data_IF_578882278042
#
_entry.id   IF_578882278042
#
_cell.length_a   1.000
_cell.length_b   1.000
_cell.length_c   1.000
_cell.angle_alpha   90.00
_cell.angle_beta   90.00
_cell.angle_gamma   90.00
#
_symmetry.space_group_name_H-M   'P 1'
#
loop_
_entity.id
_entity.type
_entity.pdbx_description
1 polymer ?
#
# COMPACT_ATOMS: atom_id res chain seq x y z
N UNK A 1 0.60 16.06 54.05
CA UNK A 1 0.14 16.94 53.52
C UNK A 1 -0.82 16.40 52.82
N UNK A 2 -2.01 17.29 52.72
CA UNK A 2 -2.74 17.37 51.72
C UNK A 2 -4.07 16.48 51.26
N UNK A 3 -4.96 16.56 50.96
CA UNK A 3 -6.30 16.54 50.79
C UNK A 3 -6.64 15.24 49.85
N UNK A 4 -8.01 14.67 50.34
CA UNK A 4 -9.62 15.06 49.54
C UNK A 4 -10.88 14.29 50.82
N UNK A 5 -11.04 15.09 51.28
CA UNK A 5 -12.39 14.49 51.60
C UNK A 5 -13.37 13.71 51.31
N UNK A 6 -13.58 12.99 51.15
CA UNK A 6 -15.40 12.23 50.91
C UNK A 6 -15.73 11.63 51.90
N UNK A 7 -16.85 12.52 52.40
CA UNK A 7 -18.43 11.44 53.26
C UNK A 7 -19.12 12.22 53.32
N UNK A 8 -19.85 12.70 52.78
CA UNK A 8 -21.50 13.25 52.64
C UNK A 8 -22.17 12.65 51.42
N UNK A 9 -22.83 11.64 51.64
CA UNK A 9 -24.25 10.77 50.88
C UNK A 9 -25.29 10.79 51.74
N UNK A 10 -25.89 11.89 51.65
CA UNK A 10 -27.13 11.77 51.27
C UNK A 10 -28.04 12.10 50.49
N UNK A 11 -29.13 10.80 50.21
CA UNK A 11 -29.89 11.17 49.07
C UNK A 11 -30.99 11.87 48.61
N UNK A 12 -30.67 12.31 47.87
CA UNK A 12 -31.94 13.52 47.18
C UNK A 12 -32.87 13.41 46.22
N UNK A 13 -34.16 13.66 47.24
CA UNK A 13 -35.45 13.44 46.77
C UNK A 13 -35.98 14.19 45.52
N UNK A 14 -35.91 13.34 44.00
CA UNK A 14 -36.18 13.80 43.36
C UNK A 14 -37.24 12.82 42.48
N UNK A 15 -38.79 13.82 42.73
CA UNK A 15 -39.91 13.70 41.46
C UNK A 15 -40.99 13.06 42.22
N UNK A 16 -41.62 13.04 43.32
CA UNK A 16 -43.07 13.25 43.30
C UNK A 16 -43.70 14.27 42.54
N UNK A 17 -43.79 13.84 41.34
CA UNK A 17 -44.68 14.24 40.55
C UNK A 17 -46.49 14.17 40.58
N UNK A 18 -47.07 15.36 41.43
CA UNK A 18 -48.48 15.10 41.58
C UNK A 18 -49.11 15.81 40.90
N UNK A 19 -50.19 14.96 39.77
CA UNK A 19 -51.18 15.84 38.84
C UNK A 19 -52.25 15.62 39.45
N UNK A 20 -53.44 16.40 39.42
CA UNK A 20 -54.80 16.44 40.09
C UNK A 20 -55.55 14.85 39.07
N UNK A 21 -56.13 14.03 40.07
CA UNK A 21 -56.65 13.07 39.21
C UNK A 21 -57.92 13.86 38.13
N UNK A 22 -58.34 14.29 38.58
CA UNK A 22 -59.34 14.78 37.61
C UNK A 22 -58.72 15.80 36.04
N UNK A 23 -57.30 16.01 36.36
CA UNK A 23 -57.21 17.05 35.26
C UNK A 23 -56.43 16.04 34.49
N UNK A 24 -56.10 14.86 34.91
CA UNK A 24 -54.96 13.91 34.25
C UNK A 24 -56.17 12.84 33.38
N UNK A 25 -57.51 12.74 34.11
CA UNK A 25 -58.46 12.23 33.18
C UNK A 25 -59.43 13.09 32.63
N UNK A 26 -59.57 14.65 32.39
CA UNK A 26 -59.49 14.94 31.74
C UNK A 26 -58.80 15.23 30.30
N UNK A 27 -57.53 15.37 30.17
CA UNK A 27 -56.61 15.31 29.60
C UNK A 27 -56.46 13.55 29.09
N UNK A 28 -56.45 13.10 29.17
CA UNK A 28 -56.68 11.42 29.24
C UNK A 28 -57.87 10.72 28.26
N UNK A 29 -58.68 11.01 29.56
CA UNK A 29 -60.51 10.09 28.52
C UNK A 29 -61.00 11.61 27.66
N UNK A 30 -61.10 12.63 28.50
CA UNK A 30 -61.96 13.33 27.74
C UNK A 30 -61.39 14.14 26.30
N UNK A 31 -60.19 14.95 26.70
CA UNK A 31 -59.54 15.21 25.29
C UNK A 31 -59.04 14.29 24.56
N UNK A 32 -58.69 12.87 25.03
CA UNK A 32 -58.50 11.71 24.27
C UNK A 32 -56.57 11.57 24.15
N UNK A 33 -55.72 12.96 24.69
CA UNK A 33 -54.33 12.83 24.76
C UNK A 33 -53.63 11.51 24.91
N UNK A 34 -52.41 11.28 23.98
CA UNK A 34 -51.92 10.01 24.41
C UNK A 34 -50.97 10.45 25.87
N UNK A 35 -50.16 9.39 26.51
CA UNK A 35 -49.56 9.73 27.12
C UNK A 35 -48.09 10.32 26.99
N UNK A 36 -47.70 10.13 25.62
CA UNK A 36 -46.61 11.27 25.49
C UNK A 36 -46.95 12.76 25.02
N UNK A 37 -47.92 13.07 24.48
CA UNK A 37 -48.50 14.18 24.60
C UNK A 37 -48.53 15.10 25.73
N UNK A 38 -49.66 14.06 26.61
CA UNK A 38 -50.11 14.63 28.04
C UNK A 38 -48.25 15.24 28.52
N UNK A 39 -46.96 14.08 28.50
CA UNK A 39 -46.08 14.64 29.60
C UNK A 39 -45.75 15.67 28.68
N UNK A 40 -45.15 15.62 27.30
CA UNK A 40 -44.97 17.24 26.56
C UNK A 40 -45.36 18.04 26.89
N UNK A 41 -46.86 18.16 26.95
CA UNK A 41 -48.04 19.26 27.38
C UNK A 41 -47.36 19.86 28.56
N UNK A 42 -47.42 18.72 29.25
CA UNK A 42 -47.00 19.29 31.12
C UNK A 42 -45.91 19.32 31.19
N UNK A 43 -44.94 19.64 30.53
CA UNK A 43 -43.34 19.82 30.38
C UNK A 43 -42.76 18.12 31.77
N UNK A 44 -43.22 17.07 31.07
CA UNK A 44 -42.63 15.57 32.13
C UNK A 44 -42.12 15.07 31.22
N UNK A 45 -41.54 13.94 31.86
CA UNK A 45 -41.39 12.46 30.89
C UNK A 45 -42.87 11.49 31.28
N UNK A 46 -42.41 10.57 30.20
CA UNK A 46 -44.03 9.84 30.18
C UNK A 46 -44.35 9.18 30.90
N UNK A 47 -42.79 8.34 32.15
CA UNK A 47 -43.14 7.41 32.86
C UNK A 47 -43.98 7.56 34.44
N UNK A 48 -43.78 9.25 34.85
CA UNK A 48 -44.56 9.90 36.06
C UNK A 48 -46.13 9.80 35.89
N UNK A 49 -46.26 10.17 34.36
CA UNK A 49 -47.69 10.02 33.89
C UNK A 49 -48.42 8.53 34.18
N UNK A 50 -47.42 7.63 33.52
CA UNK A 50 -47.84 5.90 33.22
C UNK A 50 -48.14 5.52 34.60
N UNK A 51 -47.44 6.26 35.93
CA UNK A 51 -47.51 5.90 37.01
C UNK A 51 -48.79 6.13 37.51
N UNK A 52 -48.74 7.98 37.62
CA UNK A 52 -49.91 8.11 37.96
C UNK A 52 -51.16 8.07 36.75
N UNK A 53 -51.13 7.09 36.30
CA UNK A 53 -52.73 6.74 35.71
C UNK A 53 -52.64 5.11 36.03
N UNK A 54 -51.93 4.48 36.71
CA UNK A 54 -52.23 3.48 37.81
C UNK A 54 -52.57 3.97 38.77
N UNK A 55 -51.80 4.28 40.04
CA UNK A 55 -52.23 4.89 40.89
C UNK A 55 -53.76 5.61 41.03
N UNK A 56 -54.33 6.54 39.83
CA UNK A 56 -55.58 6.70 40.24
C UNK A 56 -56.46 5.75 39.35
N UNK A 57 -55.94 4.28 39.18
CA UNK A 57 -56.87 3.49 38.79
C UNK A 57 -57.22 3.67 37.36
N UNK A 58 -56.70 5.01 36.19
CA UNK A 58 -57.62 4.92 35.23
C UNK A 58 -56.77 3.53 34.15
N UNK A 59 -58.01 3.27 33.21
CA UNK A 59 -57.82 2.44 32.45
C UNK A 59 -56.72 2.92 31.56
N UNK A 60 -55.60 2.15 31.64
CA UNK A 60 -54.49 2.64 29.88
C UNK A 60 -55.00 1.44 29.37
N UNK A 61 -55.28 2.71 27.76
CA UNK A 61 -55.21 2.27 26.91
C UNK A 61 -54.02 1.93 26.22
N UNK A 62 -54.93 0.14 25.87
CA UNK A 62 -54.06 -0.70 24.75
C UNK A 62 -52.98 -0.03 23.64
N UNK A 63 -52.28 -0.34 23.48
CA UNK A 63 -51.12 -0.12 22.02
C UNK A 63 -52.32 -0.03 20.92
N UNK A 64 -52.88 -1.00 20.94
CA UNK A 64 -53.70 -1.07 19.47
C UNK A 64 -54.97 0.20 20.22
N UNK A 65 -55.80 0.31 20.64
CA UNK A 65 -56.76 1.34 21.37
C UNK A 65 -55.74 2.83 20.94
N UNK A 66 -54.45 2.94 21.31
CA UNK A 66 -53.23 4.00 21.24
C UNK A 66 -53.31 4.33 19.79
N UNK A 67 -52.87 3.42 18.59
CA UNK A 67 -52.62 3.42 17.41
C UNK A 67 -53.82 3.71 16.70
N UNK A 68 -54.88 3.69 16.83
CA UNK A 68 -56.20 3.76 16.22
C UNK A 68 -56.74 5.13 14.98
N UNK A 69 -55.26 5.79 14.87
CA UNK A 69 -55.45 7.14 13.45
C UNK A 69 -55.51 6.89 12.33
N UNK A 70 -54.75 5.26 12.14
CA UNK A 70 -54.32 5.43 10.81
C UNK A 70 -55.80 4.50 10.10
N UNK A 71 -56.48 5.01 9.43
CA UNK A 71 -57.50 4.34 8.77
C UNK A 71 -57.68 4.20 7.08
N UNK A 72 -56.88 3.60 6.89
CA UNK A 72 -57.15 3.85 4.77
C UNK A 72 -58.02 2.61 4.60
N UNK A 73 -58.88 2.55 4.18
CA UNK A 73 -59.85 2.01 3.09
C UNK A 73 -58.75 0.60 2.28
N UNK A 74 -58.91 -0.40 1.84
CA UNK A 74 -58.54 -1.53 1.35
C UNK A 74 -58.80 -1.38 0.10
N UNK A 75 -59.33 -0.41 -0.47
CA UNK A 75 -60.06 0.03 -1.88
C UNK A 75 -59.17 1.57 -2.44
N UNK A 76 -59.14 1.86 -1.21
CA UNK A 76 -57.80 3.17 -1.54
C UNK A 76 -56.58 2.96 -1.43
N UNK A 77 -56.46 2.18 -0.18
CA UNK A 77 -55.08 2.01 -0.68
C UNK A 77 -54.36 1.08 -1.91
N UNK A 78 -55.55 0.10 -2.35
CA UNK A 78 -54.91 -0.67 -3.73
C UNK A 78 -54.84 0.83 -4.85
N UNK A 79 -55.86 1.75 -5.12
CA UNK A 79 -56.16 2.59 -5.63
C UNK A 79 -54.76 3.52 -5.85
N UNK A 80 -54.52 3.92 -5.19
CA UNK A 80 -52.98 4.53 -4.73
C UNK A 80 -51.60 4.09 -5.21
N UNK A 81 -51.96 2.84 -4.71
CA UNK A 81 -50.50 1.74 -5.14
C UNK A 81 -50.34 1.32 -6.58
N UNK A 82 -51.46 0.55 -6.99
CA UNK A 82 -51.74 -0.10 -8.37
C UNK A 82 -51.89 0.73 -9.62
N UNK A 83 -53.29 1.88 -9.35
CA UNK A 83 -54.06 2.56 -10.06
C UNK A 83 -52.54 3.91 -10.33
N UNK A 84 -52.61 4.52 -9.03
CA UNK A 84 -52.22 5.68 -9.46
C UNK A 84 -50.16 5.64 -9.09
N UNK A 85 -50.25 4.20 -9.12
CA UNK A 85 -48.36 4.26 -9.37
C UNK A 85 -47.81 4.64 -8.09
N UNK A 86 -48.34 5.30 -6.75
CA UNK A 86 -47.39 5.71 -5.74
C UNK A 86 -46.58 4.79 -5.04
N UNK A 87 -45.31 4.58 -4.46
CA UNK A 87 -44.58 3.98 -3.81
C UNK A 87 -44.85 4.00 -2.39
N UNK A 88 -44.73 3.34 -1.73
CA UNK A 88 -45.21 2.75 -0.14
C UNK A 88 -44.71 4.37 0.77
N UNK A 89 -43.48 4.77 0.38
CA UNK A 89 -42.77 6.07 0.81
C UNK A 89 -43.81 7.27 0.52
N UNK A 90 -44.24 7.87 -0.64
CA UNK A 90 -45.18 8.35 -1.25
C UNK A 90 -46.24 8.79 -0.64
N UNK A 91 -47.35 7.22 -0.41
CA UNK A 91 -48.79 7.06 0.60
C UNK A 91 -48.08 7.34 1.85
N UNK A 92 -47.26 6.81 2.44
CA UNK A 92 -46.89 7.45 4.02
C UNK A 92 -46.60 8.92 4.14
N UNK A 93 -46.28 9.71 3.62
CA UNK A 93 -45.93 10.82 3.43
C UNK A 93 -47.52 11.59 3.14
N UNK A 94 -48.38 11.39 2.20
CA UNK A 94 -49.54 11.59 2.11
C UNK A 94 -50.76 11.20 3.04
N UNK A 95 -50.21 10.03 4.53
CA UNK A 95 -51.32 9.86 5.04
C UNK A 95 -50.74 10.24 6.57
N UNK A 96 -49.44 11.06 6.51
CA UNK A 96 -48.39 11.44 7.80
C UNK A 96 -48.13 10.48 8.46
N UNK A 97 -47.30 8.99 7.89
CA UNK A 97 -47.27 8.19 8.80
C UNK A 97 -45.84 7.38 8.19
N UNK A 98 -45.44 6.25 8.51
CA UNK A 98 -44.38 5.56 8.39
C UNK A 98 -44.69 4.86 7.46
N UNK A 99 -43.75 4.69 6.49
CA UNK A 99 -44.10 3.68 5.60
C UNK A 99 -44.15 2.29 5.54
N UNK A 100 -43.58 1.44 6.52
CA UNK A 100 -43.69 0.67 7.79
C UNK A 100 -44.96 0.18 7.92
N UNK A 101 -45.92 0.99 8.58
CA UNK A 101 -47.29 0.96 8.50
C UNK A 101 -48.22 0.73 7.01
N UNK A 102 -48.15 1.39 6.15
CA UNK A 102 -48.13 0.84 4.62
C UNK A 102 -48.35 -0.25 4.09
N UNK A 103 -46.74 -0.46 4.59
CA UNK A 103 -46.55 -2.04 4.30
C UNK A 103 -47.25 -3.00 5.03
N UNK A 104 -47.58 -3.29 6.44
CA UNK A 104 -48.83 -4.03 7.46
C UNK A 104 -49.85 -3.74 6.92
N UNK A 105 -50.10 -2.52 6.42
CA UNK A 105 -51.79 -2.25 5.69
C UNK A 105 -51.92 -3.57 4.19
N UNK A 106 -51.40 -2.96 3.58
CA UNK A 106 -51.02 -4.07 2.47
C UNK A 106 -51.11 -5.46 2.78
N UNK A 107 -50.17 -5.91 3.86
CA UNK A 107 -50.03 -7.32 4.05
C UNK A 107 -51.52 -7.66 4.33
N UNK A 108 -51.95 -7.02 5.51
CA UNK A 108 -53.47 -7.07 5.80
C UNK A 108 -54.45 -6.93 5.33
N UNK A 109 -54.39 -6.07 4.17
CA UNK A 109 -55.43 -6.29 2.92
C UNK A 109 -55.19 -7.29 1.95
N UNK A 110 -54.27 -8.13 1.67
CA UNK A 110 -53.59 -9.19 1.01
C UNK A 110 -53.55 -8.09 -0.45
N UNK A 111 -52.94 -7.11 -0.31
CA UNK A 111 -52.22 -6.30 -1.92
C UNK A 111 -51.15 -6.47 -1.93
N UNK A 112 -51.10 -7.73 -2.87
CA UNK A 112 -49.53 -8.12 -3.46
C UNK A 112 -48.40 -6.72 -3.79
N UNK A 113 -47.48 -6.99 -3.68
CA UNK A 113 -46.24 -5.61 -3.87
C UNK A 113 -46.31 -5.59 -5.49
N UNK A 114 -45.60 -4.75 -6.05
CA UNK A 114 -45.50 -4.91 -7.26
C UNK A 114 -44.38 -5.67 -7.71
N UNK A 115 -43.38 -5.74 -6.72
CA UNK A 115 -42.19 -6.19 -6.86
C UNK A 115 -41.05 -5.11 -7.04
N UNK A 116 -39.77 -5.65 -7.05
CA UNK A 116 -39.10 -4.59 -7.37
C UNK A 116 -39.17 -4.48 -8.87
N UNK A 117 -39.84 -5.24 -9.78
CA UNK A 117 -39.90 -5.17 -11.24
C UNK A 117 -40.57 -3.76 -11.61
N UNK A 118 -40.85 -2.86 -10.70
CA UNK A 118 -41.69 -1.31 -11.38
C UNK A 118 -40.18 -0.36 -11.12
N UNK A 119 -39.37 -0.56 -10.19
CA UNK A 119 -38.73 0.91 -9.70
C UNK A 119 -37.50 1.10 -10.31
N UNK A 120 -36.92 -0.42 -11.13
CA UNK A 120 -35.44 -0.40 -11.59
C UNK A 120 -35.71 -0.72 -12.99
N UNK A 121 -35.26 0.14 -14.15
CA UNK A 121 -35.56 0.06 -15.59
C UNK A 121 -34.57 -1.42 -15.89
N UNK A 122 -34.93 -2.39 -16.65
CA UNK A 122 -33.97 -3.18 -17.26
C UNK A 122 -33.33 -3.27 -17.79
N UNK A 123 -31.59 -3.50 -17.21
CA UNK A 123 -30.48 -3.33 -18.41
C UNK A 123 -30.53 -4.11 -19.32
N UNK A 124 -30.80 -2.98 -20.53
CA UNK A 124 -31.49 -3.57 -21.97
C UNK A 124 -29.33 -3.46 -22.29
N UNK A 125 -28.70 -4.71 -22.39
CA UNK A 125 -27.62 -5.37 -22.80
C UNK A 125 -28.00 -6.86 -23.30
N UNK A 126 -27.21 -7.08 -24.53
CA UNK A 126 -26.89 -8.50 -24.87
C UNK A 126 -25.71 -9.03 -24.33
N UNK A 127 -25.87 -10.78 -25.11
CA UNK A 127 -24.57 -11.36 -24.10
C UNK A 127 -23.85 -11.08 -24.55
N UNK A 128 -23.55 -11.01 -25.95
CA UNK A 128 -22.56 -10.72 -27.13
C UNK A 128 -21.78 -9.40 -26.78
N UNK A 129 -22.54 -8.50 -26.41
CA UNK A 129 -22.47 -6.87 -26.83
C UNK A 129 -21.45 -6.96 -25.07
N UNK A 130 -22.03 -7.46 -24.20
CA UNK A 130 -21.47 -7.39 -22.54
C UNK A 130 -19.69 -8.16 -22.71
N UNK A 131 -19.99 -9.43 -23.38
CA UNK A 131 -18.89 -10.47 -23.51
C UNK A 131 -17.88 -9.18 -24.46
N UNK A 132 -18.28 -9.32 -25.13
CA UNK A 132 -17.11 -7.83 -26.15
C UNK A 132 -16.58 -7.14 -25.39
N UNK A 133 -17.77 -6.17 -24.73
CA UNK A 133 -16.97 -5.02 -23.97
C UNK A 133 -15.93 -5.44 -22.60
N UNK A 134 -16.24 -6.37 -22.00
CA UNK A 134 -15.55 -7.07 -20.88
C UNK A 134 -14.61 -7.85 -21.30
N UNK A 135 -14.18 -8.91 -22.58
CA UNK A 135 -13.13 -9.73 -22.18
C UNK A 135 -12.67 -8.70 -23.73
N UNK A 136 -13.13 -8.76 -24.84
CA UNK A 136 -12.33 -8.30 -26.00
C UNK A 136 -12.32 -6.42 -25.86
N UNK A 137 -12.58 -5.93 -25.24
CA UNK A 137 -12.28 -4.68 -25.15
C UNK A 137 -11.59 -4.28 -23.72
N UNK A 138 -11.74 -5.51 -22.95
CA UNK A 138 -10.93 -5.34 -21.75
C UNK A 138 -11.73 -4.49 -20.59
N UNK A 139 -12.53 -3.65 -20.69
CA UNK A 139 -13.29 -3.14 -19.86
C UNK A 139 -13.52 -3.58 -18.18
N UNK A 140 -13.56 -2.23 -17.17
CA UNK A 140 -13.78 -2.85 -16.07
C UNK A 140 -15.65 -2.83 -15.56
N UNK A 141 -16.07 -3.44 -15.16
CA UNK A 141 -17.44 -3.71 -14.82
C UNK A 141 -17.90 -2.21 -14.58
N UNK A 142 -17.46 -1.73 -13.61
CA UNK A 142 -17.74 0.20 -13.47
C UNK A 142 -17.89 0.98 -14.57
N UNK A 143 -16.57 0.93 -15.74
CA UNK A 143 -16.67 1.15 -17.06
C UNK A 143 -17.83 1.71 -17.72
N UNK A 144 -17.64 -0.11 -17.86
CA UNK A 144 -19.38 -0.85 -18.59
C UNK A 144 -20.28 -0.27 -18.08
N UNK A 145 -20.46 -0.08 -17.06
CA UNK A 145 -21.71 0.38 -15.96
C UNK A 145 -21.70 2.43 -16.34
N UNK A 146 -21.15 2.54 -16.34
CA UNK A 146 -21.19 4.11 -17.23
C UNK A 146 -21.20 4.63 -18.27
N UNK A 147 -20.39 3.72 -19.00
CA UNK A 147 -21.14 3.88 -20.42
C UNK A 147 -22.66 2.78 -20.40
N UNK A 148 -23.07 2.05 -20.51
CA UNK A 148 -24.32 1.98 -20.66
C UNK A 148 -25.63 2.49 -19.29
N UNK A 149 -24.73 3.29 -18.66
CA UNK A 149 -26.21 4.29 -17.72
C UNK A 149 -26.81 3.36 -17.20
N UNK A 150 -26.18 2.40 -16.04
CA UNK A 150 -26.44 1.35 -15.28
C UNK A 150 -25.49 0.76 -13.71
N UNK A 151 -26.44 0.40 -13.11
CA UNK A 151 -25.34 0.38 -11.56
C UNK A 151 -24.10 -1.37 -12.26
N UNK A 152 -23.51 -0.70 -11.58
CA UNK A 152 -22.23 -1.87 -11.68
C UNK A 152 -22.54 -3.32 -10.99
N UNK A 153 -23.42 -3.56 -9.94
CA UNK A 153 -24.13 -4.93 -9.01
C UNK A 153 -25.71 -5.24 -10.28
N UNK A 154 -25.90 -4.45 -10.95
CA UNK A 154 -26.97 -4.71 -12.36
C UNK A 154 -26.22 -5.65 -12.86
N UNK A 155 -25.29 -5.02 -13.91
CA UNK A 155 -23.98 -6.15 -15.14
C UNK A 155 -24.04 -6.96 -14.06
N UNK A 156 -22.91 -6.93 -12.75
CA UNK A 156 -22.77 -8.33 -12.32
C UNK A 156 -23.65 -9.69 -12.25
N UNK A 157 -24.94 -8.83 -11.56
CA UNK A 157 -26.25 -10.14 -11.86
C UNK A 157 -26.40 -10.29 -13.51
N UNK A 158 -26.42 -9.42 -14.35
CA UNK A 158 -26.31 -10.14 -15.88
C UNK A 158 -25.25 -11.08 -16.27
N UNK A 159 -23.99 -10.35 -15.86
CA UNK A 159 -22.80 -11.55 -16.05
C UNK A 159 -23.19 -13.03 -15.35
N UNK A 160 -23.81 -13.09 -14.44
CA UNK A 160 -24.47 -14.20 -13.53
C UNK A 160 -25.37 -15.04 -14.67
N UNK A 161 -26.48 -14.19 -15.01
CA UNK A 161 -27.76 -14.85 -16.07
C UNK A 161 -27.01 -15.07 -17.67
N UNK A 162 -26.00 -14.70 -17.73
CA UNK A 162 -25.28 -14.76 -19.14
C UNK A 162 -24.09 -15.89 -18.90
N UNK A 163 -24.13 -16.73 -17.91
CA UNK A 163 -22.86 -17.19 -17.30
C UNK A 163 -21.45 -16.66 -18.12
N UNK A 164 -20.91 -15.38 -17.81
CA UNK A 164 -19.69 -14.68 -18.19
C UNK A 164 -19.27 -14.93 -17.52
N UNK A 165 -18.28 -15.78 -17.50
CA UNK A 165 -17.00 -16.14 -16.60
C UNK A 165 -16.02 -15.00 -16.31
N UNK A 166 -15.67 -14.90 -14.94
CA UNK A 166 -14.86 -13.37 -13.97
C UNK A 166 -13.48 -13.92 -15.29
N UNK A 167 -12.90 -12.71 -15.19
CA UNK A 167 -11.50 -12.82 -16.11
C UNK A 167 -10.12 -13.13 -14.58
N UNK A 168 -9.47 -13.98 -15.17
CA UNK A 168 -8.58 -14.13 -14.05
C UNK A 168 -8.07 -13.60 -13.34
N UNK A 169 -7.62 -13.44 -11.93
CA UNK A 169 -6.50 -12.16 -11.22
C UNK A 169 -5.92 -11.75 -11.71
N UNK A 170 -4.91 -12.05 -12.75
CA UNK A 170 -3.66 -12.37 -13.72
C UNK A 170 -4.05 -10.89 -14.40
N UNK A 171 -5.34 -10.70 -15.07
CA UNK A 171 -5.82 -10.00 -15.93
C UNK A 171 -6.61 -8.67 -15.39
N UNK A 172 -6.68 -8.66 -14.24
CA UNK A 172 -7.09 -7.44 -13.57
C UNK A 172 -6.12 -6.13 -14.12
N UNK A 173 -7.36 -5.09 -14.65
CA UNK A 173 -6.56 -4.12 -14.57
C UNK A 173 -5.81 -3.07 -13.56
N UNK A 174 -4.24 -3.02 -13.65
CA UNK A 174 -3.22 -2.62 -13.02
C UNK A 174 -3.27 -0.61 -13.50
N UNK A 175 -3.16 -0.12 -12.13
CA UNK A 175 -3.24 1.24 -12.18
C UNK A 175 -1.94 1.95 -13.37
N UNK A 176 -0.66 0.62 -13.51
CA UNK A 176 0.79 0.63 -13.91
C UNK A 176 0.51 -0.01 -14.96
N UNK A 177 1.05 0.21 -16.16
CA UNK A 177 1.47 -0.68 -17.48
C UNK A 177 3.13 -1.36 -17.27
N UNK A 178 3.02 -2.47 -16.86
CA UNK A 178 4.07 -3.25 -16.71
C UNK A 178 4.68 -3.93 -18.20
N UNK A 179 5.69 -3.70 -18.56
CA UNK A 179 6.64 -4.03 -19.88
C UNK A 179 7.67 -5.12 -19.55
N UNK A 180 7.59 -5.56 -20.61
CA UNK A 180 8.90 -6.64 -20.57
C UNK A 180 10.14 -6.24 -19.99
N UNK A 181 11.17 -6.98 -19.62
CA UNK A 181 12.47 -6.64 -19.70
C UNK A 181 13.08 -7.03 -20.84
N UNK A 182 14.13 -5.53 -21.58
CA UNK A 182 14.97 -4.89 -22.84
C UNK A 182 14.88 -6.57 -23.36
N UNK A 183 15.53 -7.72 -22.70
CA UNK A 183 16.29 -8.70 -22.75
C UNK A 183 18.22 -8.64 -22.89
N UNK A 184 18.43 -6.93 -22.73
CA UNK A 184 19.28 -6.68 -22.84
C UNK A 184 20.30 -7.16 -21.56
N UNK A 185 21.48 -8.24 -21.63
CA UNK A 185 22.51 -9.08 -21.10
C UNK A 185 22.55 -8.04 -20.07
N UNK A 186 23.54 -6.82 -20.65
CA UNK A 186 24.15 -6.05 -19.65
C UNK A 186 23.52 -5.42 -18.63
N UNK A 187 22.76 -4.90 -19.08
CA UNK A 187 21.52 -4.26 -17.90
C UNK A 187 21.09 -5.45 -16.95
N UNK A 188 20.80 -6.69 -17.72
CA UNK A 188 20.42 -8.10 -16.54
C UNK A 188 21.06 -8.08 -15.48
N UNK A 189 22.86 -8.22 -16.58
CA UNK A 189 23.86 -7.95 -15.25
C UNK A 189 24.43 -7.18 -13.97
N UNK A 190 23.90 -6.15 -14.71
CA UNK A 190 23.84 -5.14 -13.49
C UNK A 190 23.02 -5.32 -12.64
N UNK A 191 21.54 -5.39 -13.04
CA UNK A 191 20.47 -5.78 -12.01
C UNK A 191 20.28 -6.44 -11.23
N UNK A 192 20.77 -7.66 -11.59
CA UNK A 192 21.69 -8.38 -10.93
C UNK A 192 22.52 -8.31 -9.72
N UNK A 193 23.46 -7.44 -10.22
CA UNK A 193 24.73 -7.27 -8.90
C UNK A 193 24.06 -5.87 -7.85
N UNK A 194 23.14 -5.00 -8.84
CA UNK A 194 22.43 -4.37 -7.54
C UNK A 194 21.63 -5.09 -6.75
N UNK A 195 20.90 -6.47 -7.55
CA UNK A 195 20.07 -7.31 -6.53
C UNK A 195 20.74 -8.09 -5.16
N UNK A 196 22.04 -8.42 -5.34
CA UNK A 196 22.44 -9.43 -4.61
C UNK A 196 23.00 -8.08 -3.11
N UNK A 197 23.04 -6.91 -3.82
CA UNK A 197 23.36 -5.99 -2.58
C UNK A 197 22.21 -5.61 -1.96
N UNK A 198 21.17 -4.50 -2.33
CA UNK A 198 20.64 -3.82 -1.56
C UNK A 198 19.02 -3.62 -2.24
N UNK A 199 18.82 -4.66 -3.08
CA UNK A 199 17.28 -5.09 -3.35
C UNK A 199 16.43 -5.86 -2.44
N UNK A 200 15.11 -6.00 -2.15
CA UNK A 200 14.75 -7.23 -1.48
C UNK A 200 13.81 -7.45 -2.79
N UNK A 201 13.51 -8.69 -3.18
CA UNK A 201 12.61 -8.77 -4.28
C UNK A 201 11.98 -10.33 -4.00
N UNK A 202 10.57 -10.15 -3.78
CA UNK A 202 9.18 -11.33 -3.54
C UNK A 202 8.68 -11.13 -4.75
N UNK A 203 7.86 -12.66 -4.98
CA UNK A 203 6.93 -12.86 -5.76
C UNK A 203 5.41 -12.43 -5.41
N UNK A 204 4.64 -12.66 -5.73
CA UNK A 204 2.96 -12.31 -5.64
C UNK A 204 2.22 -13.42 -7.17
N UNK A 205 1.50 -13.11 -6.86
CA UNK A 205 0.67 -14.53 -7.62
C UNK A 205 1.10 -13.82 -9.20
N UNK A 206 0.92 -13.04 -10.00
CA UNK A 206 1.48 -11.83 -11.21
C UNK A 206 2.39 -11.07 -11.25
N UNK A 207 3.43 -10.81 -9.94
CA UNK A 207 3.78 -9.80 -9.88
C UNK A 207 4.90 -9.83 -9.02
N UNK A 208 5.87 -8.97 -9.43
CA UNK A 208 7.07 -9.37 -8.80
C UNK A 208 7.40 -7.76 -8.15
N UNK A 209 7.39 -7.83 -6.96
CA UNK A 209 8.10 -7.05 -6.06
C UNK A 209 8.97 -6.66 -5.76
N UNK A 210 10.12 -5.42 -6.16
CA UNK A 210 11.27 -5.05 -6.00
C UNK A 210 10.98 -4.00 -4.92
N UNK A 211 11.51 -4.28 -3.70
CA UNK A 211 11.58 -3.41 -2.87
C UNK A 211 13.16 -2.82 -2.24
N UNK A 212 13.42 -1.29 -1.81
CA UNK A 212 14.43 -0.97 -1.27
C UNK A 212 14.03 0.25 -0.15
N UNK A 213 14.91 0.07 1.11
CA UNK A 213 14.73 1.41 1.83
C UNK A 213 16.08 2.28 2.01
N UNK A 214 16.01 3.55 1.79
CA UNK A 214 17.41 4.05 1.64
C UNK A 214 17.35 5.31 2.53
N UNK A 215 18.42 5.96 2.96
CA UNK A 215 18.37 7.16 3.01
C UNK A 215 19.05 8.09 2.29
N UNK A 216 19.54 7.96 1.10
CA UNK A 216 19.82 8.30 0.26
C UNK A 216 19.11 8.34 -0.98
N UNK A 217 18.81 10.16 -1.61
CA UNK A 217 18.21 10.34 -2.54
C UNK A 217 18.94 10.11 -3.99
N UNK A 218 20.28 9.72 -3.94
CA UNK A 218 21.01 9.07 -5.07
C UNK A 218 20.39 7.57 -5.13
N UNK A 219 20.24 6.89 -4.10
CA UNK A 219 19.72 5.36 -4.24
C UNK A 219 18.27 5.27 -4.80
N UNK A 220 17.60 6.22 -3.95
CA UNK A 220 16.55 6.39 -4.80
C UNK A 220 16.05 6.46 -5.65
N UNK A 221 16.86 7.70 -6.87
CA UNK A 221 16.83 7.78 -8.08
C UNK A 221 17.11 7.25 -8.99
N UNK A 222 18.29 6.08 -8.44
CA UNK A 222 18.85 5.32 -9.28
C UNK A 222 17.64 3.77 -9.63
N UNK A 223 16.89 3.20 -8.23
CA UNK A 223 15.99 2.56 -8.47
C UNK A 223 14.83 3.03 -9.36
N UNK A 224 14.31 4.23 -9.06
CA UNK A 224 13.66 5.20 -9.93
C UNK A 224 13.59 5.33 -11.17
N UNK A 225 15.30 5.29 -11.94
CA UNK A 225 15.63 5.21 -13.27
C UNK A 225 15.65 3.98 -13.75
N UNK A 226 16.21 3.17 -13.35
CA UNK A 226 16.06 1.55 -13.46
C UNK A 226 15.20 0.44 -13.92
N UNK A 227 13.98 1.62 -12.72
CA UNK A 227 12.40 0.40 -13.08
C UNK A 227 11.59 1.01 -13.93
N UNK A 228 11.72 2.45 -13.65
CA UNK A 228 10.26 3.21 -14.04
C UNK A 228 10.05 3.07 -16.03
N UNK A 229 10.97 2.27 -16.43
CA UNK A 229 10.76 2.10 -18.19
C UNK A 229 9.55 1.06 -17.88
N UNK A 230 9.87 -0.04 -16.88
CA UNK A 230 9.31 -0.92 -16.84
C UNK A 230 7.85 -1.19 -15.81
N UNK A 231 8.00 -0.53 -15.14
CA UNK A 231 7.07 -0.97 -13.81
C UNK A 231 6.65 0.78 -13.37
N UNK A 232 5.26 0.58 -12.47
CA UNK A 232 4.75 1.50 -11.54
C UNK A 232 6.15 1.48 -10.62
N UNK A 233 6.51 2.66 -9.92
CA UNK A 233 7.72 3.34 -8.72
C UNK A 233 7.00 3.85 -7.91
N UNK A 234 6.36 3.40 -6.83
CA UNK A 234 5.85 4.09 -5.61
C UNK A 234 6.93 4.60 -4.36
N UNK A 235 7.35 5.71 -4.10
CA UNK A 235 8.23 6.01 -3.40
C UNK A 235 7.70 6.69 -2.02
N UNK A 236 7.38 6.76 -0.70
CA UNK A 236 7.08 6.68 0.29
C UNK A 236 8.16 6.90 1.28
N UNK A 237 7.60 7.87 2.27
CA UNK A 237 8.71 8.29 3.61
C UNK A 237 8.01 8.14 4.57
N UNK A 238 8.95 7.06 5.20
CA UNK A 238 9.00 6.57 6.35
C UNK A 238 9.73 7.29 7.79
N UNK A 239 8.34 7.48 8.21
CA UNK A 239 8.44 8.04 10.24
C UNK A 239 9.68 8.51 10.14
N UNK A 240 10.86 7.07 10.51
CA UNK A 240 11.98 7.37 10.77
C UNK A 240 13.27 8.04 9.67
N UNK A 241 12.56 8.49 8.89
CA UNK A 241 13.31 9.71 7.45
C UNK A 241 14.15 8.30 6.75
N UNK A 242 13.64 7.37 6.23
CA UNK A 242 14.17 6.30 5.14
C UNK A 242 12.96 6.66 4.15
N UNK A 243 13.71 6.36 3.05
CA UNK A 243 12.86 6.75 1.56
C UNK A 243 12.22 5.29 1.63
N UNK A 244 11.33 4.96 1.43
CA UNK A 244 10.71 3.27 1.01
C UNK A 244 10.57 3.52 -0.44
N UNK A 245 10.92 2.27 -0.82
CA UNK A 245 10.33 2.51 -2.72
C UNK A 245 9.87 0.54 -2.91
N UNK A 246 9.06 0.85 -3.85
CA UNK A 246 8.44 -0.40 -4.35
C UNK A 246 8.09 -0.16 -5.18
N UNK A 247 9.11 -1.08 -6.52
CA UNK A 247 8.61 -1.73 -8.01
C UNK A 247 7.87 -2.53 -8.50
N UNK A 248 6.85 -2.41 -8.96
CA UNK A 248 6.54 -3.71 -8.89
C UNK A 248 6.31 -4.17 -10.83
N UNK A 249 6.57 -5.52 -10.98
CA UNK A 249 7.53 -5.83 -12.52
C UNK A 249 6.63 -6.95 -12.84
N UNK A 250 6.41 -7.48 -13.97
CA UNK A 250 6.11 -8.85 -14.46
C UNK A 250 7.14 -9.97 -14.10
N UNK A 251 6.70 -11.31 -15.03
CA UNK A 251 7.46 -12.28 -14.79
C UNK A 251 8.84 -12.13 -15.80
N UNK A 252 8.97 -11.51 -16.63
CA UNK A 252 10.28 -11.39 -17.42
C UNK A 252 11.25 -10.74 -16.36
N UNK A 253 11.04 -10.00 -15.05
CA UNK A 253 12.05 -10.05 -14.25
C UNK A 253 12.27 -10.90 -12.82
N UNK A 254 12.12 -12.62 -13.59
CA UNK A 254 11.79 -13.60 -12.51
C UNK A 254 13.64 -13.99 -12.19
N UNK A 255 14.34 -13.28 -13.03
CA UNK A 255 16.09 -13.53 -13.35
C UNK A 255 16.40 -12.80 -11.84
N UNK A 256 15.77 -11.86 -11.31
CA UNK A 256 15.77 -10.97 -9.42
C UNK A 256 15.23 -11.98 -8.84
N UNK A 257 14.74 -12.92 -8.64
CA UNK A 257 14.62 -13.97 -7.72
C UNK A 257 15.85 -14.56 -6.81
N UNK A 258 17.23 -15.44 -7.59
CA UNK A 258 17.79 -15.65 -6.59
C UNK A 258 18.71 -14.68 -5.76
N UNK A 259 18.87 -14.74 -4.64
CA UNK A 259 19.91 -14.34 -3.93
C UNK A 259 20.68 -15.29 -2.71
N UNK A 260 21.15 -15.69 -3.44
CA UNK A 260 22.76 -16.43 -3.32
C UNK A 260 24.06 -15.77 -3.82
N UNK A 261 24.86 -16.56 -2.64
CA UNK A 261 26.43 -15.98 -2.49
C UNK A 261 27.21 -16.55 -4.05
N UNK A 262 26.59 -16.33 -4.98
CA UNK A 262 27.33 -16.49 -6.29
C UNK A 262 26.76 -15.69 -7.33
N UNK A 263 28.17 -15.87 -8.44
CA UNK A 263 28.09 -15.37 -9.45
C UNK A 263 27.71 -15.94 -10.74
N UNK A 264 26.47 -15.55 -11.72
CA UNK A 264 26.09 -16.83 -12.56
C UNK A 264 26.88 -17.07 -13.30
N UNK A 265 27.12 -18.07 -14.10
CA UNK A 265 28.14 -18.82 -15.04
C UNK A 265 28.55 -17.82 -16.19
N UNK A 266 27.33 -17.40 -16.94
CA UNK A 266 27.11 -16.43 -17.70
C UNK A 266 27.60 -15.02 -17.48
N UNK A 267 27.92 -14.55 -16.67
CA UNK A 267 28.44 -13.60 -16.30
C UNK A 267 29.62 -13.70 -16.08
N UNK A 268 30.20 -14.74 -15.88
CA UNK A 268 31.99 -14.35 -15.70
C UNK A 268 32.78 -15.25 -16.48
N UNK A 269 31.96 -15.21 -17.56
CA UNK A 269 31.96 -15.96 -19.15
C UNK A 269 32.34 -14.77 -19.97
N UNK A 270 31.58 -13.83 -19.87
CA UNK A 270 31.72 -12.73 -20.68
C UNK A 270 32.82 -11.22 -19.90
N UNK A 271 33.79 -10.60 -20.58
CA UNK A 271 33.89 -9.50 -19.54
C UNK A 271 33.36 -8.65 -19.65
N UNK A 272 32.37 -7.92 -20.07
CA UNK A 272 31.21 -7.34 -20.55
C UNK A 272 30.41 -7.32 -19.22
N UNK A 273 29.61 -8.28 -18.81
CA UNK A 273 28.75 -8.73 -18.03
C UNK A 273 29.34 -8.45 -16.64
N UNK A 274 30.70 -9.34 -16.65
CA UNK A 274 31.40 -9.17 -15.15
C UNK A 274 30.92 -7.97 -14.72
N UNK A 275 31.97 -6.69 -15.59
CA UNK A 275 32.03 -5.51 -15.05
C UNK A 275 30.51 -4.57 -15.02
N UNK A 276 29.46 -4.86 -15.71
CA UNK A 276 28.36 -4.43 -15.34
C UNK A 276 27.82 -5.30 -14.05
N UNK A 277 28.01 -6.57 -13.83
CA UNK A 277 27.39 -6.90 -12.17
C UNK A 277 28.17 -6.13 -11.31
N UNK A 278 29.57 -6.14 -11.17
CA UNK A 278 30.64 -5.54 -10.52
C UNK A 278 30.08 -4.24 -10.12
N UNK A 279 29.78 -3.38 -11.14
CA UNK A 279 29.71 -2.38 -10.92
C UNK A 279 28.33 -2.12 -10.16
N UNK A 280 26.65 -2.99 -10.35
CA UNK A 280 25.68 -3.21 -9.90
C UNK A 280 26.07 -2.97 -8.40
N UNK A 281 26.56 -4.25 -8.33
CA UNK A 281 26.71 -4.49 -6.94
C UNK A 281 27.54 -3.51 -6.15
N UNK A 282 28.71 -3.32 -6.62
CA UNK A 282 29.76 -1.83 -5.95
C UNK A 282 28.75 -0.42 -5.93
N UNK A 283 27.44 -0.13 -6.79
CA UNK A 283 26.65 1.13 -6.58
C UNK A 283 25.88 0.51 -5.30
N UNK A 284 25.45 -0.96 -4.60
CA UNK A 284 25.25 -0.87 -3.19
C UNK A 284 26.29 -0.91 -2.51
N UNK A 285 27.01 -1.93 -2.11
CA UNK A 285 28.12 -2.26 -1.20
C UNK A 285 29.48 -1.71 -1.33
N UNK A 286 29.90 -1.19 -2.32
CA UNK A 286 31.19 -0.36 -2.80
C UNK A 286 31.28 0.93 -2.41
N UNK A 287 32.17 0.93 -1.16
CA UNK A 287 32.62 2.34 -0.86
C UNK A 287 33.89 2.67 -1.57
N UNK A 288 34.33 4.04 -2.29
CA UNK A 288 35.05 4.73 -2.72
C UNK A 288 35.47 5.71 -2.35
N UNK A 289 36.96 6.40 -1.14
CA UNK A 289 36.64 7.24 -0.34
C UNK A 289 38.56 7.67 -0.10
N UNK A 290 38.85 8.86 0.03
CA UNK A 290 40.21 9.33 0.36
C UNK A 290 40.99 9.20 1.68
N UNK A 291 41.86 8.24 1.73
CA UNK A 291 42.01 7.86 3.01
C UNK A 291 43.40 8.75 3.91
N UNK A 292 43.67 9.44 4.92
CA UNK A 292 44.68 9.78 5.68
C UNK A 292 45.46 9.05 6.00
N UNK A 293 46.83 9.55 5.62
CA UNK A 293 48.15 8.72 6.04
C UNK A 293 49.21 10.08 7.67
N UNK A 294 48.84 9.49 8.47
CA UNK A 294 49.37 10.20 9.72
C UNK A 294 50.56 10.39 9.48
N UNK A 295 51.75 9.64 8.87
CA UNK A 295 53.03 9.80 9.14
C UNK A 295 53.87 10.06 7.46
N UNK A 296 53.65 10.62 6.48
CA UNK A 296 53.62 10.51 5.07
C UNK A 296 53.74 11.68 4.73
N UNK A 297 54.51 12.41 3.78
CA UNK A 297 54.65 13.69 2.61
C UNK A 297 52.96 13.28 2.01
N UNK A 298 52.58 12.32 1.40
CA UNK A 298 51.31 11.92 1.13
C UNK A 298 50.29 12.05 2.08
N UNK A 299 49.31 12.90 1.98
CA UNK A 299 48.33 13.34 3.17
C UNK A 299 47.24 12.21 2.80
N UNK A 300 47.07 11.95 1.89
CA UNK A 300 45.63 11.35 1.44
C UNK A 300 46.27 10.23 -0.08
N UNK A 301 45.55 8.97 -0.08
CA UNK A 301 45.17 8.37 -1.03
C UNK A 301 43.94 7.73 -1.00
N UNK A 302 43.26 7.49 -2.13
CA UNK A 302 42.19 6.85 -2.98
C UNK A 302 42.10 5.01 -2.64
N UNK A 303 41.22 4.90 -2.17
CA UNK A 303 40.72 3.20 -1.88
C UNK A 303 39.37 2.68 -1.95
N UNK A 304 39.60 1.91 -3.00
CA UNK A 304 38.39 1.18 -3.19
C UNK A 304 37.75 0.14 -1.89
N UNK A 305 36.95 0.37 -1.47
CA UNK A 305 36.53 -1.28 -0.39
C UNK A 305 35.42 -2.12 -0.92
N UNK A 306 34.57 -3.13 -0.61
CA UNK A 306 33.93 -3.48 -0.70
C UNK A 306 33.49 -4.67 0.66
N UNK A 307 32.54 -4.59 1.28
CA UNK A 307 32.56 -5.38 2.87
C UNK A 307 31.20 -5.72 2.37
N UNK A 308 30.82 -6.65 2.96
CA UNK A 308 29.46 -7.75 2.45
C UNK A 308 29.76 -9.19 3.34
N UNK A 309 28.28 -9.99 3.15
CA UNK A 309 28.43 -11.27 3.76
C UNK A 309 28.49 -12.03 3.23
N UNK A 310 28.67 -11.83 1.42
CA UNK A 310 28.72 -12.60 0.61
C UNK A 310 30.32 -13.28 -0.12
N UNK A 311 30.66 -13.79 1.27
CA UNK A 311 32.35 -14.27 1.13
C UNK A 311 32.46 -14.76 -0.93
N UNK A 312 31.68 -15.46 -1.68
CA UNK A 312 32.62 -16.49 -2.65
C UNK A 312 31.75 -15.12 -3.55
N UNK A 313 31.04 -14.04 -3.67
CA UNK A 313 30.67 -13.14 -4.67
C UNK A 313 32.06 -12.42 -4.63
N UNK A 314 32.65 -12.01 -3.33
CA UNK A 314 33.66 -11.52 -3.55
C UNK A 314 34.98 -11.90 -3.83
N UNK A 315 35.34 -13.70 -3.34
CA UNK A 315 36.01 -14.34 -4.25
C UNK A 315 36.37 -14.73 -5.22
N UNK A 316 34.98 -14.75 -6.13
CA UNK A 316 34.80 -14.76 -7.64
C UNK A 316 35.47 -12.91 -8.39
N UNK A 317 35.05 -12.01 -7.30
CA UNK A 317 35.19 -10.46 -7.96
C UNK A 317 36.91 -10.25 -8.07
N UNK A 318 37.41 -10.96 -6.90
CA UNK A 318 38.62 -10.98 -6.53
C UNK A 318 39.52 -11.79 -7.86
N UNK A 319 38.77 -13.06 -8.32
CA UNK A 319 39.76 -13.84 -8.95
C UNK A 319 39.48 -13.01 -10.80
N UNK A 320 38.08 -12.60 -10.68
CA UNK A 320 37.72 -12.00 -11.99
C UNK A 320 38.91 -10.94 -12.20
N UNK A 321 38.75 -9.97 -11.13
CA UNK A 321 39.87 -8.75 -11.38
C UNK A 321 41.41 -8.99 -12.17
N UNK A 322 42.02 -10.02 -11.46
CA UNK A 322 43.06 -11.02 -12.15
C UNK A 322 43.57 -10.50 -13.26
N UNK A 323 42.25 -11.13 -14.51
CA UNK A 323 42.19 -11.37 -15.07
C UNK A 323 42.25 -9.68 -16.64
N UNK A 324 42.06 -8.56 -15.82
CA UNK A 324 41.97 -7.09 -16.01
C UNK A 324 43.51 -6.44 -16.03
N UNK A 325 43.91 -7.21 -14.94
CA UNK A 325 45.67 -7.25 -14.18
C UNK A 325 44.94 -5.75 -13.41
N UNK A 326 44.12 -6.53 -12.47
CA UNK A 326 43.99 -5.64 -11.16
C UNK A 326 44.22 -6.07 -10.02
N UNK A 327 45.47 -5.82 -9.61
CA UNK A 327 45.96 -6.19 -8.01
C UNK A 327 44.65 -5.85 -6.97
N UNK A 328 44.31 -7.54 -6.25
CA UNK A 328 43.25 -6.86 -5.03
C UNK A 328 44.06 -7.34 -4.01
N UNK A 329 43.55 -6.90 -2.57
CA UNK A 329 43.73 -7.64 -1.40
C UNK A 329 43.06 -8.65 -1.37
N UNK A 330 43.11 -10.44 -1.07
CA UNK A 330 42.69 -11.50 -0.77
C UNK A 330 41.22 -10.99 -0.56
N UNK A 331 40.20 -11.65 0.15
CA UNK A 331 38.80 -11.49 0.74
C UNK A 331 39.64 -11.89 1.68
N UNK A 332 39.18 -11.09 3.25
CA UNK A 332 39.49 -11.55 4.37
C UNK A 332 38.33 -10.92 5.12
N UNK A 333 37.98 -11.91 6.48
CA UNK A 333 37.23 -11.14 7.43
C UNK A 333 37.66 -9.76 8.02
N UNK A 334 36.90 -8.83 8.02
CA UNK A 334 37.02 -7.48 8.39
C UNK A 334 36.06 -7.33 9.72
N UNK A 335 34.80 -8.19 9.84
CA UNK A 335 34.46 -7.98 11.35
C UNK A 335 33.73 -9.14 11.75
N UNK A 336 34.19 -10.37 12.99
CA UNK A 336 33.47 -11.23 12.88
C UNK A 336 32.10 -11.44 13.30
N UNK A 337 31.30 -12.29 12.86
CA UNK A 337 30.17 -12.70 13.86
C UNK A 337 30.53 -12.26 15.11
N UNK A 338 29.70 -12.54 16.48
CA UNK A 338 29.73 -12.20 17.30
C UNK A 338 30.35 -10.92 17.69
N UNK A 339 30.24 -9.98 16.78
CA UNK A 339 31.17 -8.25 17.16
C UNK A 339 29.97 -7.95 17.82
N UNK A 340 29.87 -6.93 18.20
CA UNK A 340 28.95 -5.83 19.06
C UNK A 340 28.84 -4.65 17.98
N UNK A 341 27.60 -4.14 17.18
CA UNK A 341 27.85 -3.14 16.46
C UNK A 341 27.13 -2.07 17.27
N UNK A 342 27.67 -0.88 16.75
CA UNK A 342 26.94 0.48 17.45
C UNK A 342 27.23 0.66 19.01
N UNK A 343 25.89 1.37 19.01
CA UNK A 343 26.06 1.69 21.03
C UNK A 343 25.27 0.18 21.43
N UNK A 344 26.66 -1.01 21.77
CA UNK A 344 26.40 -2.54 22.51
C UNK A 344 24.71 -3.20 21.92
N UNK A 345 24.06 -2.65 21.35
CA UNK A 345 22.38 -3.44 21.70
C UNK A 345 22.34 -4.32 20.61
N UNK A 346 23.10 -4.11 19.66
CA UNK A 346 22.81 -5.66 18.61
C UNK A 346 24.43 -6.15 18.31
N UNK A 347 24.33 -7.55 18.11
CA UNK A 347 25.68 -8.11 17.68
C UNK A 347 25.45 -8.67 15.87
N UNK A 348 26.47 -8.61 15.73
CA UNK A 348 26.60 -9.26 13.87
C UNK A 348 26.13 -10.97 14.02
N UNK A 349 25.64 -11.42 13.46
CA UNK A 349 25.14 -12.69 12.91
C UNK A 349 25.75 -13.81 12.32
N UNK A 350 26.92 -13.19 11.25
CA UNK A 350 27.39 -13.13 10.24
C UNK A 350 28.87 -12.75 9.98
N UNK A 351 29.99 -13.14 9.32
CA UNK A 351 31.42 -12.82 9.31
C UNK A 351 31.16 -11.54 7.98
N UNK A 352 31.51 -10.43 7.92
CA UNK A 352 31.40 -9.42 6.77
C UNK A 352 33.33 -9.43 6.40
N UNK A 353 33.17 -10.01 5.55
CA UNK A 353 34.30 -10.27 4.38
C UNK A 353 34.78 -8.82 3.33
N UNK A 354 36.00 -8.45 3.55
CA UNK A 354 36.56 -7.45 3.11
C UNK A 354 37.27 -7.82 1.78
N UNK A 355 36.75 -7.36 0.29
CA UNK A 355 37.68 -7.12 -0.87
C UNK A 355 38.08 -5.38 -0.82
N UNK A 356 39.45 -5.40 -1.17
CA UNK A 356 39.94 -3.87 -0.79
C UNK A 356 41.14 -3.97 -2.34
N UNK A 357 40.55 -2.53 -3.13
CA UNK A 357 41.94 -2.44 -4.12
C UNK A 357 42.49 -0.94 -3.73
N UNK A 358 43.61 -1.05 -3.28
CA UNK A 358 44.32 0.35 -2.65
C UNK A 358 45.71 0.64 -3.75
N UNK A 359 46.16 -0.30 -4.85
CA UNK A 359 47.22 -0.02 -5.72
C UNK A 359 47.12 0.85 -6.54
N UNK A 360 47.62 2.28 -6.94
CA UNK A 360 47.04 3.43 -7.72
C UNK A 360 47.28 2.75 -8.67
N UNK A 361 47.63 2.26 -9.82
CA UNK A 361 47.23 1.35 -10.95
C UNK A 361 46.34 0.71 -11.58
N UNK A 362 45.94 -0.07 -9.71
CA UNK A 362 45.16 -1.26 -10.61
C UNK A 362 43.72 -0.46 -10.00
N UNK A 363 43.36 0.66 -8.58
CA UNK A 363 42.63 1.31 -8.86
C UNK A 363 42.02 2.37 -9.46
N UNK A 364 43.02 2.65 -10.59
CA UNK A 364 43.04 3.55 -11.96
C UNK A 364 42.28 2.63 -12.42
N UNK A 365 42.07 1.02 -13.04
CA UNK A 365 42.29 0.41 -14.17
C UNK A 365 40.19 0.36 -13.71
N UNK A 366 40.08 0.03 -11.98
CA UNK A 366 39.20 -0.50 -11.35
C UNK A 366 37.93 0.28 -11.47
N UNK A 367 38.63 2.12 -11.62
CA UNK A 367 37.39 3.11 -11.23
C UNK A 367 36.72 2.98 -12.60
N UNK A 368 37.75 3.24 -13.91
CA UNK A 368 37.06 3.51 -15.46
C UNK A 368 36.34 2.58 -15.45
N UNK A 369 36.46 1.01 -15.14
CA UNK A 369 35.59 0.02 -15.62
C UNK A 369 34.26 0.47 -14.76
N UNK A 370 34.17 0.68 -13.35
CA UNK A 370 33.13 0.66 -12.43
C UNK A 370 32.13 1.73 -13.29
N UNK A 371 33.19 3.05 -13.92
CA UNK A 371 32.51 4.46 -13.92
C UNK A 371 31.28 4.02 -15.42
N UNK A 372 31.98 3.13 -15.95
CA UNK A 372 31.49 3.12 -17.75
C UNK A 372 30.20 2.16 -17.15
N UNK A 373 29.70 1.35 -15.71
CA UNK A 373 28.57 0.64 -15.59
C UNK A 373 27.57 1.33 -14.66
N UNK A 374 28.34 1.97 -14.23
CA UNK A 374 27.74 2.86 -12.56
C UNK A 374 26.77 3.73 -12.87
N UNK A 375 25.31 3.50 -12.12
CA UNK A 375 24.41 4.73 -11.81
C UNK A 375 24.03 4.85 -11.02
N UNK A 376 24.86 4.86 -10.12
CA UNK A 376 24.85 5.74 -8.62
C UNK A 376 25.65 7.42 -8.48
N UNK A 377 24.80 8.22 -8.23
CA UNK A 377 25.46 9.61 -8.85
C UNK A 377 26.32 9.80 -7.71
N UNK A 378 26.19 9.34 -6.28
CA UNK A 378 27.62 9.64 -5.32
C UNK A 378 28.31 8.66 -5.53
N UNK A 379 28.42 7.30 -6.53
CA UNK A 379 29.61 6.67 -6.43
C UNK A 379 30.34 7.36 -7.69
N UNK A 380 29.68 7.92 -8.62
CA UNK A 380 30.28 8.56 -9.56
C UNK A 380 30.52 10.07 -9.31
N UNK A 381 30.13 10.80 -8.23
CA UNK A 381 30.92 12.05 -7.31
C UNK A 381 32.44 10.68 -6.77
N UNK A 382 32.27 9.80 -5.77
CA UNK A 382 33.62 9.27 -5.58
C UNK A 382 34.45 8.92 -6.52
N UNK A 383 33.99 8.23 -7.62
CA UNK A 383 35.20 8.16 -8.58
C UNK A 383 35.79 9.34 -9.36
N UNK A 384 35.15 10.41 -9.53
CA UNK A 384 35.84 11.41 -9.72
C UNK A 384 36.89 12.25 -8.76
N UNK A 385 36.14 12.00 -7.28
CA UNK A 385 37.15 12.06 -6.42
C UNK A 385 38.71 11.77 -6.21
N UNK A 386 38.54 10.31 -6.88
CA UNK A 386 39.29 9.51 -6.56
C UNK A 386 40.49 9.71 -7.80
N UNK A 387 39.67 9.61 -9.02
CA UNK A 387 40.73 9.83 -10.06
C UNK A 387 41.55 11.48 -10.08
N UNK A 388 40.75 12.41 -9.39
CA UNK A 388 41.59 13.67 -9.41
C UNK A 388 42.52 13.04 -8.15
N UNK A 389 42.53 12.52 -7.37
CA UNK A 389 43.72 11.84 -6.10
C UNK A 389 45.05 10.99 -7.00
N UNK A 390 44.72 10.32 -8.28
CA UNK A 390 45.24 9.51 -8.47
C UNK A 390 46.36 10.54 -9.40
N UNK A 391 45.45 11.54 -10.32
CA UNK A 391 46.31 12.49 -11.02
C UNK A 391 47.21 13.39 -10.39
N UNK A 392 47.11 13.89 -9.36
CA UNK A 392 47.69 14.84 -8.73
C UNK A 392 49.08 14.05 -7.87
N UNK A 393 48.27 12.79 -7.42
CA UNK A 393 49.45 11.44 -6.82
C UNK A 393 50.49 11.12 -8.18
N UNK A 394 50.30 11.26 -9.21
CA UNK A 394 51.31 11.01 -10.25
C UNK A 394 52.11 12.17 -10.75
N UNK A 395 51.69 13.50 -10.55
CA UNK A 395 52.54 14.47 -10.54
C UNK A 395 53.50 14.59 -9.66
N UNK A 396 53.48 13.89 -8.48
CA UNK A 396 54.31 14.15 -7.48
C UNK A 396 55.59 13.55 -7.51
N UNK A 397 56.97 14.12 -7.28
CA UNK A 397 58.01 13.55 -7.35
C UNK A 397 58.86 11.90 -6.84
N UNK A 398 58.05 12.35 -5.29
CA UNK A 398 58.18 11.15 -4.31
C UNK A 398 57.03 9.97 -4.47
N UNK A 399 55.80 10.06 -5.60
CA UNK A 399 54.73 9.30 -5.78
C UNK A 399 55.48 8.34 -7.21
N UNK A 400 55.30 7.17 -6.98
CA UNK A 400 55.78 5.95 -8.07
C UNK A 400 54.67 6.32 -8.99
N UNK A 401 55.06 7.03 -10.72
CA UNK A 401 53.87 7.27 -12.02
C UNK A 401 53.42 6.00 -12.91
N UNK A 402 52.62 6.45 -12.90
CA UNK A 402 51.85 4.79 -13.64
C UNK A 402 51.03 6.20 -15.10
N UNK A 403 50.87 4.99 -15.75
CA UNK A 403 50.07 5.30 -17.10
C UNK A 403 48.58 5.59 -16.65
N UNK A 404 48.27 6.36 -17.27
CA UNK A 404 46.79 7.47 -16.78
C UNK A 404 45.86 7.25 -18.46
N UNK A 405 46.52 6.20 -19.44
CA UNK A 405 45.42 6.18 -20.54
C UNK A 405 44.14 5.09 -19.58
N UNK A 406 43.01 5.35 -20.79
CA UNK A 406 42.36 4.73 -20.57
C UNK A 406 42.12 3.33 -20.55
N UNK A 407 41.82 2.73 -19.90
CA UNK A 407 41.78 0.91 -20.08
C UNK A 407 40.63 0.63 -20.96
N UNK A 408 41.43 -0.31 -21.82
CA UNK A 408 40.96 -1.22 -23.12
C UNK A 408 39.89 -2.18 -22.32
N UNK A 409 38.26 -2.37 -22.53
CA UNK A 409 38.09 -3.70 -22.54
C UNK A 409 38.74 -4.96 -23.69
N UNK A 410 39.26 -5.78 -22.60
CA UNK A 410 39.40 -7.27 -23.61
C UNK A 410 38.11 -7.41 -24.72
#
# INVERSE_FOLDING_TARGET
>A
MFYLGILNLMPRPWNKITIPKSELRNLYENQGLSIAQIASRLGYSSSPIHRLLREYRLKIRTISQAKEKFKISKKELRNLYWSQKLSTNQIAQKYNCNHTTIVYRMKKYGIKSRGHLGLTRPIRVSKENLEYLYRTRGLSLDKIARILHCSEGGLQRKMRDFEIKSRPISSRACKYKKKDFSGSLTEKAYMIGFRLGDLNVSKGKSVISVRCSTTKRAQASLIKNLFSPYGGVATTKAKRGTIEINVFLNNSFLFLMPKEDKIPDWVTKNDKYFLALFAGYSDAEGSLYLHRMKKRRLKFFARFELNSYDKNILKRLWSGFRKFGIKASFPSVSHPAGTPCGVKTYVSNKDTWRLAVSHKSSLWKLIHFWERYSRHKDKQRAIRLAKRNIILRNQMSYCHRIDLSIPKIP
#
